data_IF_166483917165
#
_entry.id   IF_166483917165
#
_cell.length_a   1.000
_cell.length_b   1.000
_cell.length_c   1.000
_cell.angle_alpha   90.00
_cell.angle_beta   90.00
_cell.angle_gamma   90.00
#
_symmetry.space_group_name_H-M   'P 1'
#
loop_
_entity.id
_entity.type
_entity.pdbx_description
1 polymer ?
#
# COMPACT_ATOMS: atom_id res chain seq x y z
N UNK A 1 16.39 15.91 6.88
CA UNK A 1 15.32 14.26 7.06
C UNK A 1 14.85 14.26 5.51
N UNK A 2 15.63 13.39 4.87
CA UNK A 2 14.93 12.53 3.49
C UNK A 2 13.78 11.87 3.75
N UNK A 3 12.95 12.58 2.76
CA UNK A 3 11.68 12.15 2.68
C UNK A 3 11.62 10.57 2.05
N UNK A 4 11.21 9.75 2.60
CA UNK A 4 11.03 8.47 2.75
C UNK A 4 11.30 8.24 1.11
N UNK A 5 11.64 7.82 -0.30
CA UNK A 5 11.32 7.61 -1.09
C UNK A 5 10.47 5.86 -0.98
N UNK A 6 9.18 5.92 -1.88
CA UNK A 6 8.95 4.40 -1.69
C UNK A 6 9.75 3.20 -1.37
N UNK A 7 9.45 2.58 0.17
CA UNK A 7 10.07 1.66 0.46
C UNK A 7 10.06 0.45 -0.46
N UNK A 8 10.65 -0.45 -0.66
CA UNK A 8 10.64 -1.44 -1.95
C UNK A 8 9.81 -2.31 -1.13
N UNK A 9 8.58 -2.97 -1.61
CA UNK A 9 7.52 -3.55 -0.65
C UNK A 9 8.31 -4.98 -0.69
N UNK A 10 9.25 -5.43 -1.34
CA UNK A 10 10.22 -6.57 -0.99
C UNK A 10 11.90 -6.12 0.01
N UNK A 11 11.73 -4.92 0.02
CA UNK A 11 12.61 -4.87 1.27
C UNK A 11 12.19 -5.68 2.59
N UNK A 12 13.50 -6.47 3.09
CA UNK A 12 13.20 -7.04 4.05
C UNK A 12 12.72 -6.18 5.59
N UNK A 13 11.68 -6.32 5.91
CA UNK A 13 10.78 -5.66 6.81
C UNK A 13 9.45 -6.03 6.61
N UNK A 14 9.06 -6.08 5.34
CA UNK A 14 7.65 -5.68 4.95
C UNK A 14 6.79 -6.47 4.01
N UNK A 15 6.37 -7.36 5.55
CA UNK A 15 5.63 -8.58 4.65
C UNK A 15 3.95 -8.02 4.00
N UNK A 16 3.78 -6.95 3.93
CA UNK A 16 2.33 -6.56 3.82
C UNK A 16 2.24 -5.75 2.84
N UNK A 17 1.60 -5.24 2.25
CA UNK A 17 1.12 -3.89 1.30
C UNK A 17 -0.22 -3.70 0.34
N UNK A 18 -0.68 -2.15 0.49
CA UNK A 18 -1.81 -2.36 0.02
C UNK A 18 -1.45 -1.92 -1.85
N UNK A 19 -2.22 -2.65 -2.13
CA UNK A 19 -2.63 -2.46 -3.83
C UNK A 19 -3.71 -1.60 -3.96
N UNK A 20 -3.82 -0.48 -4.73
CA UNK A 20 -4.63 0.53 -5.16
C UNK A 20 -4.75 0.56 -6.96
N UNK A 21 -6.02 0.23 -6.87
CA UNK A 21 -6.82 0.69 -8.59
C UNK A 21 -6.97 2.10 -8.68
N UNK A 22 -5.99 2.94 -9.85
CA UNK A 22 -6.54 4.20 -9.95
C UNK A 22 -6.81 4.10 -11.57
N UNK A 23 -8.03 4.62 -11.83
CA UNK A 23 -8.42 4.11 -13.42
C UNK A 23 -8.45 3.68 -14.56
N UNK A 24 -8.43 2.24 -13.51
CA UNK A 24 -7.96 1.11 -14.17
C UNK A 24 -6.57 0.29 -14.40
N UNK A 25 -5.66 1.33 -13.74
CA UNK A 25 -4.10 1.07 -13.46
C UNK A 25 -4.36 0.44 -12.15
N UNK A 26 -3.45 -0.74 -12.13
CA UNK A 26 -3.07 -1.43 -10.83
C UNK A 26 -1.68 -0.79 -10.31
N UNK A 27 -1.69 0.04 -9.26
CA UNK A 27 -0.67 1.17 -8.00
C UNK A 27 -0.06 0.57 -7.26
N UNK A 28 1.42 0.38 -6.69
CA UNK A 28 1.21 -0.04 -5.81
C UNK A 28 1.55 1.16 -4.48
N UNK A 29 1.14 1.37 -3.29
CA UNK A 29 1.58 2.36 -2.39
C UNK A 29 2.33 2.19 -1.51
N UNK A 30 2.93 0.91 -0.51
CA UNK A 30 3.75 1.00 0.30
C UNK A 30 3.89 -0.08 0.99
N UNK A 31 4.76 -0.58 1.03
CA UNK A 31 5.11 -2.22 2.16
C UNK A 31 4.75 -1.36 3.81
N UNK A 32 4.17 -2.21 4.48
CA UNK A 32 4.02 -2.45 5.57
C UNK A 32 4.10 -3.46 6.35
N UNK A 33 4.85 -3.40 8.04
CA UNK A 33 5.74 -3.91 8.81
C UNK A 33 4.55 -5.41 9.51
N UNK A 34 3.36 -4.62 9.71
CA UNK A 34 1.79 -5.32 9.85
C UNK A 34 0.78 -5.35 9.26
N UNK A 35 -0.21 -6.29 9.43
CA UNK A 35 -1.74 -6.17 8.78
C UNK A 35 -2.23 -5.07 9.13
N UNK A 36 -2.48 -4.45 10.27
CA UNK A 36 -3.16 -3.47 10.93
C UNK A 36 -2.76 -1.83 10.20
N UNK A 37 -1.03 -1.95 10.16
CA UNK A 37 -0.66 -0.76 9.34
C UNK A 37 -1.10 -0.56 8.07
N UNK A 38 -1.41 -1.51 7.18
CA UNK A 38 -1.68 -2.21 5.85
C UNK A 38 -3.49 -1.93 5.88
N UNK A 39 -4.37 -1.82 6.72
CA UNK A 39 -5.67 -2.36 6.76
C UNK A 39 -5.85 -0.63 7.00
N UNK A 40 -5.23 -0.19 8.05
CA UNK A 40 -5.43 1.53 8.25
C UNK A 40 -4.55 2.15 6.66
N UNK A 41 -3.48 1.72 6.10
CA UNK A 41 -3.62 2.42 4.83
C UNK A 41 -4.48 2.45 3.45
N UNK A 42 -4.85 1.42 3.49
CA UNK A 42 -6.18 0.88 2.67
C UNK A 42 -7.57 1.83 2.95
N UNK A 43 -7.94 1.92 4.08
CA UNK A 43 -9.09 2.55 4.82
C UNK A 43 -8.65 4.10 4.26
N UNK A 44 -7.26 4.98 4.05
CA UNK A 44 -6.95 6.20 3.94
C UNK A 44 -7.31 6.28 2.36
N UNK A 45 -6.63 5.23 1.76
CA UNK A 45 -6.56 5.14 -0.05
C UNK A 45 -7.62 5.30 -0.75
N UNK A 46 -8.98 4.06 0.03
CA UNK A 46 -10.08 3.91 0.05
C UNK A 46 -11.17 5.51 -0.54
N UNK A 47 -10.21 6.12 0.29
CA UNK A 47 -11.17 7.73 0.52
C UNK A 47 -10.63 8.78 -0.37
N UNK A 48 -9.22 8.60 -1.14
CA UNK A 48 -8.39 9.35 -2.00
C UNK A 48 -9.43 9.03 -3.17
N UNK A 49 -9.31 10.30 -4.24
CA UNK A 49 -10.18 10.47 -5.39
C UNK A 49 -9.55 9.93 -6.56
N UNK A 50 -10.55 9.25 -6.93
CA UNK A 50 -9.87 8.26 -7.83
C UNK A 50 -9.49 6.83 -7.60
N UNK A 51 -9.58 6.22 -6.47
CA UNK A 51 -9.07 4.99 -6.35
C UNK A 51 -10.65 4.32 -6.38
N UNK A 52 -10.40 3.59 -7.50
CA UNK A 52 -12.08 2.38 -7.73
C UNK A 52 -11.78 0.88 -7.15
N UNK A 53 -10.28 0.68 -6.65
CA UNK A 53 -9.96 -0.55 -5.58
C UNK A 53 -9.10 -0.76 -4.96
N UNK A 54 -8.93 -1.11 -3.77
CA UNK A 54 -7.81 -1.24 -2.68
C UNK A 54 -8.09 -2.11 -2.18
N UNK A 55 -6.97 -3.25 -1.96
CA UNK A 55 -7.10 -4.82 -1.39
C UNK A 55 -5.00 -4.64 -0.55
N UNK A 56 -5.37 -5.29 0.52
CA UNK A 56 -4.18 -5.85 1.23
C UNK A 56 -3.43 -6.91 1.03
N UNK A 57 -2.14 -6.62 0.42
CA UNK A 57 -1.69 -7.40 -0.22
C UNK A 57 -0.59 -8.44 0.74
N UNK A 58 -0.44 -9.61 0.97
CA UNK A 58 0.82 -10.20 1.46
C UNK A 58 1.77 -10.50 1.12
N UNK A 59 3.02 -10.49 0.88
CA UNK A 59 4.15 -10.66 0.30
C UNK A 59 4.72 -11.96 1.10
N UNK A 60 4.37 -12.64 2.00
CA UNK A 60 5.12 -13.60 2.23
C UNK A 60 4.33 -15.00 2.25
#
# INVERSE_FOLDING_TARGET
MSLLGPRDPNADGYPYGVRITVGGIDCYSVGTEGPHEAEGLKSQLERAEGVTDAEVVHYG
#
